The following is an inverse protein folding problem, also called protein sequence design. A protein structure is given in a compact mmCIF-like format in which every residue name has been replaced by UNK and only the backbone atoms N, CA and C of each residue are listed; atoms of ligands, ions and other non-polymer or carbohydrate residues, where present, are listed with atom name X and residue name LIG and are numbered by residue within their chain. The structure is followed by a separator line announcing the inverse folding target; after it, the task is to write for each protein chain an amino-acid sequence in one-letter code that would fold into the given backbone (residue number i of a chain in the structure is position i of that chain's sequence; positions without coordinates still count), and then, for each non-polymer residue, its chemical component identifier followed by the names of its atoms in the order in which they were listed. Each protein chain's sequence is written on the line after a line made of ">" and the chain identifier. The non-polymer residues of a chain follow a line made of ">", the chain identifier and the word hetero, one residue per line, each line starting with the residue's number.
data_IF_934304557759
#
_entry.id   IF_934304557759
#
_cell.length_a   1.000
_cell.length_b   1.000
_cell.length_c   1.000
_cell.angle_alpha   90.00
_cell.angle_beta   90.00
_cell.angle_gamma   90.00
#
_symmetry.space_group_name_H-M   'P 1'
#
loop_
_entity.id
_entity.type
_entity.pdbx_description
1 polymer ?
#
# COMPACT_ATOMS: atom_id res chain seq x y z
N UNK A 1 -0.48 48.45 -43.13
CA UNK A 1 -0.14 47.50 -44.30
C UNK A 1 -0.30 45.58 -43.56
N UNK A 2 -1.02 45.32 -44.53
CA UNK A 2 -1.27 43.44 -44.39
C UNK A 2 0.06 42.72 -45.89
N UNK A 3 0.13 41.73 -44.97
CA UNK A 3 0.23 40.70 -45.46
C UNK A 3 -0.17 39.26 -44.89
N UNK A 4 -1.28 38.43 -45.32
CA UNK A 4 -1.37 37.47 -45.10
C UNK A 4 -0.60 36.65 -46.02
N UNK A 5 -0.11 35.52 -45.37
CA UNK A 5 0.16 34.46 -46.23
C UNK A 5 -0.36 33.29 -45.50
N UNK A 6 -1.05 32.47 -46.94
CA UNK A 6 -1.86 31.46 -46.86
C UNK A 6 -0.91 30.39 -47.37
N UNK A 7 -0.62 29.07 -46.51
CA UNK A 7 -0.11 28.25 -47.05
C UNK A 7 -0.78 26.78 -46.81
N UNK A 8 -1.42 26.30 -48.56
CA UNK A 8 -1.93 25.18 -48.93
C UNK A 8 -1.47 24.15 -48.26
N UNK A 9 -2.08 23.43 -47.71
CA UNK A 9 -1.99 21.69 -47.03
C UNK A 9 -1.97 20.73 -48.36
N UNK A 10 -1.38 20.07 -48.36
CA UNK A 10 -1.31 19.11 -49.45
C UNK A 10 -1.56 17.35 -48.85
N UNK A 11 -2.89 17.47 -49.13
CA UNK A 11 -3.70 15.87 -48.16
C UNK A 11 -2.72 14.93 -49.17
N UNK A 12 -2.16 13.75 -48.69
CA UNK A 12 -1.92 12.40 -48.96
C UNK A 12 -2.68 11.69 -48.77
N UNK A 13 -3.16 10.83 -49.68
CA UNK A 13 -3.93 9.84 -49.72
C UNK A 13 -3.30 8.85 -49.80
N UNK A 14 -3.52 7.65 -48.71
CA UNK A 14 -2.92 6.29 -48.78
C UNK A 14 -4.01 5.27 -49.24
N UNK A 15 -3.39 4.33 -50.46
CA UNK A 15 -4.38 3.67 -50.77
C UNK A 15 -4.95 2.40 -49.75
N UNK A 16 -6.05 2.31 -50.11
CA UNK A 16 -6.65 1.33 -49.46
C UNK A 16 -5.98 -0.11 -49.75
N UNK A 17 -5.48 -1.15 -48.84
CA UNK A 17 -5.35 -2.70 -49.36
C UNK A 17 -6.85 -3.39 -49.02
N UNK A 18 -6.92 -4.34 -49.68
CA UNK A 18 -8.04 -5.13 -49.62
C UNK A 18 -7.64 -6.09 -49.11
N UNK A 19 -8.40 -6.47 -47.84
CA UNK A 19 -8.57 -7.63 -46.91
C UNK A 19 -8.89 -9.01 -47.77
N UNK A 20 -7.92 -9.78 -48.03
CA UNK A 20 -8.53 -11.27 -48.52
C UNK A 20 -8.47 -12.05 -47.23
N UNK A 21 -10.03 -12.47 -47.38
CA UNK A 21 -10.45 -13.57 -46.22
C UNK A 21 -9.64 -14.81 -46.47
N UNK A 22 -8.81 -15.52 -45.32
CA UNK A 22 -8.55 -17.05 -45.60
C UNK A 22 -9.40 -17.86 -45.15
N UNK A 23 -9.72 -19.00 -46.43
CA UNK A 23 -10.53 -20.12 -46.30
C UNK A 23 -9.81 -21.03 -45.77
N UNK A 24 -10.54 -21.40 -44.66
CA UNK A 24 -10.46 -22.77 -43.90
C UNK A 24 -9.69 -23.99 -43.93
N UNK A 25 -8.99 -23.92 -43.68
CA UNK A 25 -8.22 -25.18 -43.86
C UNK A 25 -8.83 -26.79 -43.45
N UNK A 26 -9.40 -28.11 -43.89
CA UNK A 26 -9.54 -29.00 -43.53
C UNK A 26 -8.89 -29.83 -42.04
N UNK A 27 -9.94 -30.03 -41.22
CA UNK A 27 -9.88 -30.77 -39.89
C UNK A 27 -9.06 -32.54 -39.98
N UNK A 28 -8.01 -32.56 -39.44
CA UNK A 28 -7.80 -33.79 -39.51
C UNK A 28 -8.68 -34.60 -38.55
N UNK A 29 -9.01 -35.81 -38.92
CA UNK A 29 -9.81 -36.83 -38.60
C UNK A 29 -9.15 -37.25 -36.48
N UNK A 30 -9.55 -37.23 -35.97
CA UNK A 30 -8.85 -37.91 -34.86
C UNK A 30 -8.78 -39.34 -34.69
N UNK A 31 -7.40 -39.55 -33.84
CA UNK A 31 -7.04 -40.99 -33.89
C UNK A 31 -7.30 -41.21 -32.15
N UNK A 32 -7.94 -42.65 -31.87
CA UNK A 32 -8.09 -42.59 -30.31
C UNK A 32 -6.94 -42.79 -29.49
N UNK A 33 -6.38 -42.20 -28.57
CA UNK A 33 -5.53 -42.01 -27.76
C UNK A 33 -5.71 -43.39 -27.27
N UNK A 34 -4.11 -44.35 -27.08
CA UNK A 34 -4.17 -45.38 -25.72
C UNK A 34 -4.48 -44.70 -24.59
N UNK A 35 -5.00 -45.64 -23.87
CA UNK A 35 -5.17 -45.91 -22.35
C UNK A 35 -4.37 -45.58 -21.64
N UNK A 36 -3.61 -44.61 -20.82
CA UNK A 36 -2.90 -44.80 -19.82
C UNK A 36 -2.85 -45.84 -18.81
N UNK A 37 -1.27 -46.24 -18.40
CA UNK A 37 -1.29 -47.52 -17.57
C UNK A 37 -1.37 -47.27 -16.21
N UNK A 38 -2.89 -47.95 -15.08
CA UNK A 38 -2.55 -47.77 -14.04
C UNK A 38 -1.32 -47.70 -12.85
N UNK A 39 -1.51 -46.68 -12.56
CA UNK A 39 -0.70 -46.31 -12.10
C UNK A 39 -0.95 -47.24 -10.03
N UNK A 40 -0.13 -47.45 -9.59
CA UNK A 40 -0.28 -48.58 -8.37
C UNK A 40 0.34 -47.22 -7.42
N UNK A 41 -0.62 -47.09 -6.92
CA UNK A 41 -1.11 -46.05 -5.44
C UNK A 41 -0.21 -46.81 -4.34
N UNK A 42 0.89 -46.37 -3.94
CA UNK A 42 1.83 -46.45 -2.95
C UNK A 42 1.02 -45.89 -1.65
N UNK A 43 0.66 -46.19 -0.20
CA UNK A 43 -0.07 -45.97 0.51
C UNK A 43 1.11 -45.10 0.98
N UNK A 44 0.99 -43.80 1.61
CA UNK A 44 1.99 -42.92 2.25
C UNK A 44 3.01 -41.98 1.64
N UNK A 45 2.72 -40.69 1.61
CA UNK A 45 3.26 -39.83 1.40
C UNK A 45 2.21 -38.31 1.28
N UNK A 46 1.40 -38.43 2.21
CA UNK A 46 0.74 -37.06 2.17
C UNK A 46 1.18 -36.18 3.28
N UNK A 47 1.74 -35.18 2.29
CA UNK A 47 2.11 -33.88 2.72
C UNK A 47 0.90 -33.04 3.46
N UNK A 48 1.23 -32.61 4.31
CA UNK A 48 -0.38 -31.73 5.24
C UNK A 48 0.01 -30.50 4.46
N UNK A 49 -0.93 -30.43 3.50
CA UNK A 49 -1.67 -29.60 2.87
C UNK A 49 -1.79 -28.07 4.34
N UNK A 50 -1.25 -27.09 4.15
CA UNK A 50 -1.26 -26.37 5.53
C UNK A 50 -2.79 -26.01 5.30
N UNK A 51 -2.76 -25.80 6.62
CA UNK A 51 -4.57 -25.70 7.54
C UNK A 51 -5.13 -24.54 7.46
N UNK A 52 -5.85 -24.01 6.89
CA UNK A 52 -6.38 -22.17 6.74
C UNK A 52 -6.04 -22.16 8.47
N UNK A 53 -5.34 -21.02 8.75
CA UNK A 53 -5.22 -20.43 10.10
C UNK A 53 -7.04 -20.23 10.49
N UNK A 54 -7.27 -20.58 11.25
CA UNK A 54 -8.96 -20.24 11.64
C UNK A 54 -8.36 -18.68 12.02
N UNK A 55 -9.25 -18.14 11.78
CA UNK A 55 -9.58 -16.45 12.23
C UNK A 55 -9.16 -16.08 13.67
N UNK A 56 -8.43 -15.58 13.81
CA UNK A 56 -7.89 -14.96 15.20
C UNK A 56 -9.03 -14.55 16.12
N UNK A 57 -9.82 -15.46 17.10
CA UNK A 57 -10.90 -14.85 17.78
C UNK A 57 -10.46 -13.31 18.13
N UNK A 58 -9.30 -12.59 17.89
CA UNK A 58 -9.14 -11.03 18.74
C UNK A 58 -9.44 -9.60 17.95
N UNK A 59 -9.65 -9.39 18.14
CA UNK A 59 -9.82 -7.83 17.59
C UNK A 59 -9.10 -7.92 16.04
N UNK A 60 -10.33 -7.22 14.96
CA UNK A 60 -9.69 -7.51 13.43
C UNK A 60 -9.72 -5.60 13.27
N UNK A 61 -8.34 -5.18 12.74
CA UNK A 61 -8.56 -3.69 12.28
C UNK A 61 -8.15 -3.52 10.47
N UNK A 62 -9.40 -2.72 10.08
CA UNK A 62 -8.86 -2.97 8.68
C UNK A 62 -9.40 -1.37 8.37
N UNK A 63 -7.96 -0.39 7.94
CA UNK A 63 -8.15 0.36 7.50
C UNK A 63 -8.17 1.16 5.67
N UNK A 64 -8.68 1.81 4.89
CA UNK A 64 -8.47 1.50 3.36
C UNK A 64 -8.70 3.34 3.19
N UNK A 65 -7.96 3.81 2.29
CA UNK A 65 -7.49 5.05 1.82
C UNK A 65 -7.55 4.88 0.05
N UNK A 66 -8.47 5.55 -0.14
CA UNK A 66 -8.71 5.90 -1.95
C UNK A 66 -8.57 7.13 -2.33
N UNK A 67 -7.72 7.24 -3.03
CA UNK A 67 -8.06 8.68 -3.91
C UNK A 67 -7.73 8.41 -5.25
N UNK A 68 -8.36 8.34 -6.36
CA UNK A 68 -8.29 8.24 -7.54
C UNK A 68 -7.28 9.20 -8.55
N UNK A 69 -6.24 8.62 -9.01
CA UNK A 69 -5.21 9.97 -9.88
C UNK A 69 -4.07 10.09 -8.96
N UNK A 70 -3.71 9.60 -7.72
CA UNK A 70 -2.59 9.83 -7.04
C UNK A 70 -1.46 8.44 -7.63
N UNK A 71 -0.43 8.40 -6.71
CA UNK A 71 0.81 7.50 -7.03
C UNK A 71 0.43 6.20 -6.48
N UNK A 72 -0.14 6.35 -5.63
CA UNK A 72 -1.18 5.36 -4.30
C UNK A 72 -2.46 5.67 -4.21
N UNK A 73 -3.43 5.20 -5.47
CA UNK A 73 -4.66 5.44 -5.81
C UNK A 73 -5.68 4.68 -4.57
N UNK A 74 -5.13 3.91 -3.99
CA UNK A 74 -5.36 2.96 -2.86
C UNK A 74 -4.52 2.30 -1.36
N UNK A 75 -4.51 2.49 -0.95
CA UNK A 75 -3.73 1.65 0.76
C UNK A 75 -4.97 1.21 1.53
N UNK A 76 -4.53 -0.08 1.93
CA UNK A 76 -5.19 -0.74 2.47
C UNK A 76 -4.61 -1.44 3.81
N UNK A 77 -4.67 -1.39 5.20
CA UNK A 77 -3.74 -1.91 6.33
C UNK A 77 -5.05 -2.73 7.24
N UNK A 78 -4.78 -3.69 7.29
CA UNK A 78 -5.04 -4.61 8.43
C UNK A 78 -4.30 -5.43 8.79
N UNK A 79 -4.71 -5.54 10.39
CA UNK A 79 -3.94 -5.85 11.23
C UNK A 79 -5.11 -6.40 12.56
N UNK A 80 -4.05 -7.23 13.46
CA UNK A 80 -4.50 -7.62 15.06
C UNK A 80 -3.98 -6.83 15.88
N UNK A 81 -4.36 -7.50 17.06
CA UNK A 81 -4.42 -6.95 18.10
C UNK A 81 -3.35 -6.47 18.56
N UNK A 82 -2.18 -7.42 18.20
CA UNK A 82 -0.75 -7.21 17.94
C UNK A 82 -0.09 -6.46 17.50
N UNK A 83 -0.58 -6.08 16.74
CA UNK A 83 -0.34 -5.36 15.34
C UNK A 83 0.39 -5.80 14.71
N UNK A 84 -0.26 -7.28 14.59
CA UNK A 84 0.64 -8.04 13.20
C UNK A 84 -0.45 -7.70 11.87
N UNK A 85 -0.01 -7.64 10.73
CA UNK A 85 -0.94 -8.01 9.53
C UNK A 85 0.07 -7.73 8.59
N UNK A 86 -1.31 -7.08 7.44
CA UNK A 86 -0.50 -6.51 6.02
C UNK A 86 -0.46 -5.59 5.61
N UNK A 87 -0.21 -4.50 4.73
CA UNK A 87 -0.87 -3.15 4.10
C UNK A 87 -0.21 -3.67 2.49
N UNK A 88 -1.61 -3.24 1.79
CA UNK A 88 -1.38 -2.88 0.66
C UNK A 88 -1.73 -1.57 -0.60
N UNK A 89 -0.88 -1.65 -1.66
CA UNK A 89 -0.65 -0.81 -2.23
C UNK A 89 -1.29 -1.00 -3.96
N UNK A 90 -2.42 -0.15 -3.85
CA UNK A 90 -2.58 0.09 -5.57
C UNK A 90 -1.73 1.63 -5.65
N UNK A 91 -0.97 1.08 -6.71
CA UNK A 91 0.50 2.10 -7.55
C UNK A 91 -0.16 2.34 -8.77
N UNK A 92 -0.43 3.49 -9.90
CA UNK A 92 -0.63 3.44 -10.85
C UNK A 92 0.14 3.17 -11.62
N UNK A 93 1.85 2.59 -11.49
CA UNK A 93 2.69 1.88 -12.53
C UNK A 93 2.80 0.33 -12.42
N UNK A 94 1.29 -0.04 -11.63
CA UNK A 94 1.55 -1.04 -11.27
C UNK A 94 0.41 -2.20 -11.76
N UNK A 95 0.11 -3.16 -12.40
CA UNK A 95 -1.13 -3.49 -12.99
C UNK A 95 -1.90 -4.49 -11.30
N UNK A 96 -0.94 -5.33 -10.62
CA UNK A 96 -1.30 -5.80 -9.72
C UNK A 96 -1.20 -4.49 -8.27
N UNK A 97 -2.08 -5.07 -6.74
CA UNK A 97 -1.79 -4.74 -5.93
C UNK A 97 -0.43 -4.96 -4.86
N UNK A 98 0.31 -4.76 -4.86
CA UNK A 98 1.84 -4.51 -4.32
C UNK A 98 1.16 -4.87 -2.07
N UNK A 99 1.25 -6.46 -1.80
CA UNK A 99 0.98 -6.73 -0.35
C UNK A 99 2.28 -6.79 0.19
N UNK A 100 2.82 -6.29 1.37
CA UNK A 100 3.45 -6.24 2.41
C UNK A 100 3.22 -6.95 4.12
N UNK A 101 3.94 -7.22 4.26
CA UNK A 101 3.55 -7.43 6.10
C UNK A 101 4.01 -6.40 6.99
N UNK A 102 3.24 -5.96 7.98
CA UNK A 102 3.42 -4.96 8.94
C UNK A 102 3.48 -5.89 9.82
N UNK A 103 4.01 -4.98 10.94
CA UNK A 103 4.52 -4.95 12.35
C UNK A 103 4.49 -3.85 13.33
N UNK A 104 3.11 -3.62 13.22
CA UNK A 104 3.08 -2.49 14.34
C UNK A 104 3.27 -1.97 15.79
N UNK A 105 4.44 -0.83 15.90
CA UNK A 105 4.87 -0.68 17.54
C UNK A 105 3.51 -1.23 18.37
N UNK A 106 4.35 -0.96 19.82
CA UNK A 106 3.22 -1.11 20.72
C UNK A 106 2.60 0.55 20.99
N UNK A 107 3.27 1.47 20.92
CA UNK A 107 3.63 3.22 20.49
C UNK A 107 2.20 3.05 19.90
N UNK A 108 2.46 2.53 18.64
CA UNK A 108 1.42 3.04 17.77
C UNK A 108 -0.23 2.01 17.67
N UNK A 109 0.29 1.29 18.32
CA UNK A 109 -0.92 0.04 18.63
C UNK A 109 -1.78 0.83 19.71
N UNK A 110 -0.79 1.39 20.71
CA UNK A 110 -1.61 2.08 22.13
C UNK A 110 -2.67 3.27 21.38
N UNK A 111 -1.80 3.53 20.43
CA UNK A 111 -2.40 5.48 19.80
C UNK A 111 -3.50 4.98 19.17
N UNK A 112 -3.58 3.82 18.27
CA UNK A 112 -4.78 3.34 17.47
C UNK A 112 -6.06 3.13 18.51
N UNK A 113 -5.43 2.08 19.42
CA UNK A 113 -6.90 1.46 20.88
C UNK A 113 -7.28 3.00 21.45
N UNK A 114 -6.27 3.78 22.04
CA UNK A 114 -7.00 4.89 22.57
C UNK A 114 -8.00 5.87 21.69
N UNK A 115 -7.71 6.20 20.88
CA UNK A 115 -8.25 6.76 19.56
C UNK A 115 -9.64 5.91 19.49
N UNK A 116 -9.50 4.48 19.29
CA UNK A 116 -11.17 3.80 19.00
C UNK A 116 -11.62 4.06 20.17
N UNK A 117 -11.30 3.68 21.39
CA UNK A 117 -11.92 3.60 22.97
C UNK A 117 -12.66 5.25 23.41
N UNK A 118 -11.48 6.38 22.60
CA UNK A 118 -12.51 7.95 23.10
C UNK A 118 -13.64 8.14 21.61
N UNK A 119 -13.49 6.82 20.69
CA UNK A 119 -14.56 7.31 19.94
C UNK A 119 -15.71 6.23 20.39
N UNK A 120 -15.82 5.41 21.62
CA UNK A 120 -16.39 4.28 21.70
C UNK A 120 -16.95 3.79 20.69
N UNK A 121 -16.23 3.34 19.70
CA UNK A 121 -16.03 2.83 18.42
C UNK A 121 -17.18 1.92 17.97
N UNK A 122 -17.32 0.65 18.73
CA UNK A 122 -18.07 -0.42 18.39
C UNK A 122 -19.20 -0.14 18.92
N UNK A 123 -19.80 0.96 19.63
CA UNK A 123 -20.97 1.19 20.31
C UNK A 123 -21.31 2.47 20.07
N UNK A 124 -21.25 2.91 19.41
CA UNK A 124 -21.41 5.02 18.97
C UNK A 124 -21.67 4.74 17.52
N UNK A 125 -22.77 5.56 17.35
CA UNK A 125 -23.78 5.49 15.99
C UNK A 125 -23.02 6.66 15.18
N UNK A 126 -22.30 7.66 15.96
CA UNK A 126 -21.67 8.86 15.28
C UNK A 126 -21.27 8.65 13.48
N UNK A 127 -21.85 9.38 13.18
CA UNK A 127 -21.55 10.25 11.91
C UNK A 127 -20.48 11.19 11.49
N UNK A 128 -18.83 10.76 10.78
CA UNK A 128 -17.79 11.22 10.94
C UNK A 128 -17.74 12.23 9.74
N UNK A 129 -18.67 12.17 8.80
CA UNK A 129 -18.15 13.09 7.72
C UNK A 129 -18.92 14.28 7.95
N UNK A 130 -17.61 15.64 7.94
CA UNK A 130 -18.65 16.69 7.89
C UNK A 130 -19.20 17.32 6.97
N UNK A 131 -20.35 17.96 7.35
CA UNK A 131 -21.93 17.49 6.75
C UNK A 131 -21.70 18.75 5.60
N UNK A 132 -21.40 19.68 5.76
CA UNK A 132 -20.37 21.40 5.54
C UNK A 132 -20.23 21.27 4.36
N UNK A 133 -19.31 20.06 3.86
CA UNK A 133 -18.42 20.78 2.37
C UNK A 133 -17.72 18.99 2.00
N UNK A 134 -18.38 18.47 0.63
CA UNK A 134 -17.35 17.39 0.58
C UNK A 134 -16.07 17.38 -0.02
N UNK A 135 -15.40 16.99 0.28
CA UNK A 135 -13.72 17.11 0.60
C UNK A 135 -13.36 16.04 -0.37
N UNK A 136 -14.51 15.23 -1.74
CA UNK A 136 -13.64 14.37 -2.29
C UNK A 136 -12.33 14.60 -2.67
N UNK A 137 -11.70 15.23 -3.30
CA UNK A 137 -10.41 15.39 -3.91
C UNK A 137 -9.49 15.19 -2.80
N UNK A 138 -9.46 15.01 -1.71
CA UNK A 138 -8.57 14.74 -0.18
C UNK A 138 -8.38 13.08 -0.23
N UNK A 139 -9.63 12.60 -1.00
CA UNK A 139 -9.33 10.83 -0.83
C UNK A 139 -10.43 10.48 0.01
N UNK A 140 -11.09 9.39 0.19
CA UNK A 140 -11.97 8.88 1.74
C UNK A 140 -11.11 7.86 2.01
N UNK A 141 -11.19 8.02 3.32
CA UNK A 141 -11.31 7.06 4.41
C UNK A 141 -12.20 6.17 4.67
N UNK A 142 -11.86 4.68 4.49
CA UNK A 142 -13.07 3.48 5.64
C UNK A 142 -12.23 3.02 7.07
N UNK A 143 -12.92 3.03 7.77
CA UNK A 143 -12.24 2.27 9.36
C UNK A 143 -13.40 1.36 8.85
N UNK A 144 -13.05 0.23 9.42
CA UNK A 144 -13.53 -1.21 9.80
C UNK A 144 -12.99 -1.79 11.01
N UNK A 145 -13.77 -1.63 12.16
CA UNK A 145 -13.33 -2.67 13.44
C UNK A 145 -13.94 -3.85 13.82
N UNK A 146 -13.73 -5.18 13.48
CA UNK A 146 -14.50 -6.22 13.90
C UNK A 146 -13.74 -6.85 15.48
N UNK A 147 -14.80 -6.75 16.62
CA UNK A 147 -14.57 -7.43 17.86
C UNK A 147 -15.55 -8.04 18.43
N UNK A 148 -15.12 -9.43 19.04
CA UNK A 148 -16.36 -10.36 19.81
C UNK A 148 -17.96 -10.52 18.95
N UNK A 149 -17.68 -10.38 17.60
CA UNK A 149 -18.59 -10.66 16.80
C UNK A 149 -19.82 -9.51 16.60
N UNK A 150 -19.08 -8.44 16.85
CA UNK A 150 -19.68 -6.83 16.59
C UNK A 150 -19.05 -6.34 15.49
N UNK A 151 -19.27 -5.78 14.51
CA UNK A 151 -18.21 -5.21 13.53
C UNK A 151 -18.80 -3.53 13.39
N UNK A 152 -17.90 -2.63 12.76
CA UNK A 152 -18.64 -1.41 12.58
C UNK A 152 -17.61 -0.81 11.58
N UNK A 153 -18.31 -0.15 10.68
CA UNK A 153 -17.52 0.67 9.22
C UNK A 153 -18.23 1.61 9.56
N UNK A 154 -17.17 3.03 9.02
CA UNK A 154 -17.47 4.11 9.14
C UNK A 154 -16.40 4.68 7.57
N UNK A 155 -16.87 5.47 7.41
CA UNK A 155 -16.53 6.45 5.88
C UNK A 155 -16.75 7.56 5.92
N UNK A 156 -15.23 8.62 5.65
CA UNK A 156 -15.65 9.81 5.76
C UNK A 156 -14.07 10.79 5.01
N UNK A 157 -14.31 11.92 3.95
CA UNK A 157 -13.10 12.48 3.65
C UNK A 157 -12.96 13.63 4.68
N UNK A 158 -13.98 14.11 5.13
CA UNK A 158 -13.39 15.03 6.26
C UNK A 158 -13.69 15.24 7.52
N UNK A 159 -13.63 15.68 8.52
CA UNK A 159 -14.39 15.13 9.71
C UNK A 159 -13.67 16.66 10.71
N UNK A 160 -14.45 16.52 11.76
CA UNK A 160 -14.18 17.53 12.65
C UNK A 160 -14.05 17.20 14.09
N UNK A 161 -14.71 16.04 14.10
CA UNK A 161 -14.64 15.28 15.16
C UNK A 161 -12.82 15.07 15.36
N UNK A 162 -12.29 15.22 16.77
CA UNK A 162 -10.97 15.14 16.79
C UNK A 162 -10.17 14.01 16.72
N UNK A 163 -11.74 12.72 17.89
CA UNK A 163 -10.92 11.53 18.27
C UNK A 163 -10.63 10.92 16.40
N UNK A 164 -11.51 10.64 15.89
CA UNK A 164 -11.93 10.31 14.31
C UNK A 164 -10.53 10.96 13.64
N UNK A 165 -10.20 12.36 13.34
CA UNK A 165 -9.12 12.67 12.92
C UNK A 165 -8.09 12.23 13.74
N UNK A 166 -7.93 11.95 14.44
CA UNK A 166 -6.67 11.39 15.07
C UNK A 166 -6.39 10.08 14.61
N UNK A 167 -7.50 8.92 14.71
CA UNK A 167 -7.08 8.08 13.96
C UNK A 167 -6.93 7.57 12.73
N UNK A 168 -7.34 8.78 12.20
CA UNK A 168 -7.23 9.03 10.57
C UNK A 168 -5.60 9.35 10.53
N UNK A 169 -5.34 9.87 11.18
CA UNK A 169 -4.04 10.77 11.43
C UNK A 169 -2.73 9.60 11.09
N UNK A 170 -3.03 8.74 12.16
CA UNK A 170 -2.53 7.98 12.84
C UNK A 170 -2.11 6.71 11.82
N UNK A 171 -3.47 6.29 10.78
CA UNK A 171 -3.03 5.62 9.97
C UNK A 171 -2.46 5.62 8.34
N UNK A 172 -2.46 7.53 8.48
CA UNK A 172 -1.23 8.06 7.39
C UNK A 172 -0.03 7.96 8.01
N UNK A 173 0.08 8.27 9.23
CA UNK A 173 1.48 8.00 9.65
C UNK A 173 1.87 6.26 9.26
N UNK A 174 1.12 5.73 9.68
CA UNK A 174 1.44 4.33 9.26
C UNK A 174 1.64 4.02 7.62
N UNK A 175 1.13 4.30 6.75
CA UNK A 175 0.98 4.34 5.03
C UNK A 175 1.75 5.15 4.69
N UNK A 176 2.10 5.81 5.86
CA UNK A 176 3.62 7.09 5.18
C UNK A 176 4.92 6.05 5.41
N UNK A 177 4.70 5.50 6.58
CA UNK A 177 6.09 4.99 6.61
C UNK A 177 6.43 3.54 5.99
N UNK A 178 5.07 2.30 5.84
CA UNK A 178 5.48 1.38 4.82
C UNK A 178 5.40 1.54 3.14
N UNK A 179 5.01 2.72 3.21
CA UNK A 179 5.07 2.96 1.15
C UNK A 179 6.63 3.69 1.34
N UNK A 180 7.07 4.47 2.19
CA UNK A 180 8.37 4.90 2.31
C UNK A 180 9.28 3.76 2.26
N UNK A 181 9.35 2.66 3.21
CA UNK A 181 9.78 1.48 3.39
C UNK A 181 9.67 0.75 1.88
N UNK A 182 8.49 0.50 1.35
CA UNK A 182 8.60 -0.48 0.24
C UNK A 182 9.59 0.31 -0.77
N UNK A 183 9.33 1.92 -1.02
CA UNK A 183 9.92 3.12 -2.29
C UNK A 183 11.70 2.76 -2.02
N UNK A 184 12.08 2.40 -0.71
CA UNK A 184 13.91 2.72 -0.89
C UNK A 184 13.85 1.11 -0.61
N UNK A 185 13.39 0.14 -0.57
CA UNK A 185 13.61 -1.23 -0.61
C UNK A 185 13.90 -1.45 -2.42
N UNK A 186 12.34 -1.10 -3.03
CA UNK A 186 12.37 -1.04 -4.46
C UNK A 186 14.03 -0.21 -4.68
N UNK A 187 14.04 0.89 -4.71
CA UNK A 187 15.58 1.17 -4.99
C UNK A 187 16.36 0.94 -4.91
N UNK A 188 16.78 0.00 -3.79
CA UNK A 188 17.87 -0.12 -3.21
C UNK A 188 17.98 -1.62 -4.32
N UNK A 189 17.03 -2.11 -4.84
CA UNK A 189 17.62 -3.55 -5.50
C UNK A 189 18.06 -2.83 -7.10
N UNK A 190 16.93 -2.26 -7.68
CA UNK A 190 16.70 -1.65 -8.95
C UNK A 190 17.78 0.06 -9.40
N UNK A 191 17.68 0.96 -8.76
CA UNK A 191 17.94 2.18 -9.04
C UNK A 191 18.93 2.85 -6.72
N UNK A 192 20.07 2.40 -6.54
CA UNK A 192 20.32 2.66 -5.73
C UNK A 192 20.84 4.56 -5.35
N UNK A 193 20.89 4.64 -6.60
CA UNK A 193 21.20 6.54 -6.73
C UNK A 193 19.69 7.51 -6.41
N UNK A 194 18.73 6.66 -6.08
CA UNK A 194 17.67 7.73 -5.50
C UNK A 194 17.66 7.19 -4.63
N UNK A 195 18.01 6.42 -3.52
CA UNK A 195 17.61 6.21 -1.89
C UNK A 195 18.23 7.56 -1.61
N UNK A 196 19.06 8.62 -1.88
CA UNK A 196 19.42 9.81 -0.98
C UNK A 196 18.06 10.59 -0.81
N UNK A 197 17.20 11.25 -1.85
CA UNK A 197 16.12 11.33 -2.01
C UNK A 197 15.00 10.72 -1.30
N UNK A 198 15.35 10.07 -1.15
CA UNK A 198 13.90 8.87 -0.54
C UNK A 198 14.59 9.01 0.87
N UNK A 199 15.93 9.16 1.65
CA UNK A 199 16.31 9.69 2.82
C UNK A 199 15.70 11.31 2.94
N UNK A 200 15.96 12.16 2.64
CA UNK A 200 15.17 13.53 2.69
C UNK A 200 14.08 13.63 2.57
N UNK A 201 13.11 12.38 2.07
CA UNK A 201 11.84 12.17 1.97
C UNK A 201 10.88 11.76 3.39
N UNK A 202 11.93 11.07 4.54
CA UNK A 202 11.78 10.17 5.48
C UNK A 202 12.31 11.05 6.64
N UNK A 203 13.20 11.88 6.12
CA UNK A 203 13.60 12.66 7.53
C UNK A 203 12.54 14.16 7.55
N UNK A 204 12.20 14.51 6.12
CA UNK A 204 10.83 15.36 6.40
C UNK A 204 9.45 14.80 7.17
N UNK A 205 9.31 13.69 6.54
CA UNK A 205 8.13 12.82 7.55
C UNK A 205 8.47 13.15 9.02
N UNK A 206 9.34 12.31 9.29
CA UNK A 206 9.56 12.52 10.54
C UNK A 206 9.77 14.10 11.20
N UNK A 207 10.48 15.01 11.10
CA UNK A 207 10.37 15.94 11.03
C UNK A 207 8.77 17.13 11.34
N UNK A 208 8.31 16.62 10.36
CA UNK A 208 6.69 17.27 10.26
C UNK A 208 5.80 16.26 11.55
N UNK A 209 6.17 15.15 11.79
CA UNK A 209 5.54 13.88 12.78
C UNK A 209 4.48 13.41 11.88
N UNK A 210 4.39 13.10 10.45
CA UNK A 210 3.72 12.20 9.91
C UNK A 210 4.48 10.58 9.60
N UNK A 211 5.04 10.41 10.98
CA UNK A 211 5.27 8.60 11.33
C UNK A 211 5.10 8.89 12.45
N UNK A 212 4.28 7.49 12.77
CA UNK A 212 3.64 7.19 14.10
C UNK A 212 4.94 7.18 15.58
N UNK A 213 5.75 6.15 14.87
CA UNK A 213 6.80 5.59 16.33
C UNK A 213 7.94 5.82 15.27
N UNK A 214 8.66 7.01 15.25
CA UNK A 214 10.20 7.23 14.54
C UNK A 214 11.23 6.00 15.23
N UNK A 215 11.13 5.71 16.92
CA UNK A 215 12.10 4.50 17.38
C UNK A 215 12.08 3.39 16.49
N UNK A 216 10.73 3.10 16.20
CA UNK A 216 10.25 1.90 15.60
C UNK A 216 11.67 1.39 14.27
N UNK A 217 11.91 2.96 13.59
CA UNK A 217 12.33 2.98 12.03
C UNK A 217 13.98 2.91 12.49
N UNK A 218 14.61 2.86 13.79
CA UNK A 218 15.86 2.93 13.74
C UNK A 218 16.99 1.44 13.38
N UNK A 219 15.98 0.15 13.78
CA UNK A 219 16.46 -1.32 13.02
C UNK A 219 16.24 -1.23 11.46
N UNK A 220 15.84 -0.46 10.77
CA UNK A 220 15.61 -0.65 9.60
C UNK A 220 16.63 0.28 8.96
N UNK A 221 16.50 1.34 9.44
CA UNK A 221 17.65 3.00 9.61
C UNK A 221 19.23 1.96 9.48
N UNK A 222 19.16 1.27 10.55
CA UNK A 222 20.79 0.76 10.90
C UNK A 222 20.58 -0.24 9.71
N UNK A 223 20.11 -1.09 8.92
CA UNK A 223 20.59 -2.00 7.86
C UNK A 223 20.46 -0.88 6.06
N UNK A 224 20.09 0.20 6.55
CA UNK A 224 20.72 1.03 5.12
C UNK A 224 21.71 1.79 5.55
N UNK A 225 22.31 2.47 6.71
CA UNK A 225 23.53 3.01 7.02
C UNK A 225 24.44 1.80 6.56
N UNK A 226 24.50 0.31 6.67
CA UNK A 226 25.48 -0.35 6.48
C UNK A 226 25.40 -1.35 5.27
N UNK A 227 24.41 -0.83 4.43
CA UNK A 227 24.33 -1.30 3.18
C UNK A 227 25.56 -0.46 2.11
N UNK A 228 26.65 -1.32 1.96
CA UNK A 228 27.45 -0.81 1.10
C UNK A 228 26.98 -0.03 -0.78
N UNK A 229 25.69 -0.91 -0.92
CA UNK A 229 25.31 -0.90 -2.18
C UNK A 229 24.57 0.50 -2.13
N UNK A 230 23.60 1.30 -0.87
CA UNK A 230 23.45 2.39 -0.70
C UNK A 230 24.84 3.52 -1.13
N UNK A 231 24.90 4.51 -2.06
CA UNK A 231 25.46 6.16 -2.20
C UNK A 231 25.78 5.97 -0.53
N UNK A 232 26.70 7.09 -0.09
CA UNK A 232 27.23 7.18 1.14
C UNK A 232 26.69 8.47 1.52
N UNK A 233 26.25 8.82 0.43
CA UNK A 233 24.98 10.04 0.82
C UNK A 233 24.20 9.52 1.69
N UNK A 234 23.20 8.49 1.58
CA UNK A 234 22.11 7.99 1.69
C UNK A 234 22.18 7.40 2.77
N UNK A 235 23.67 6.40 3.35
CA UNK A 235 24.27 5.88 4.42
C UNK A 235 24.12 6.98 5.56
N UNK A 236 25.14 8.09 5.40
CA UNK A 236 25.27 8.65 5.94
C UNK A 236 24.16 10.36 6.44
N UNK A 237 23.13 10.14 6.04
CA UNK A 237 21.79 10.29 6.08
C UNK A 237 20.97 9.87 7.40
N UNK A 238 21.02 8.30 6.94
CA UNK A 238 20.48 7.33 7.50
C UNK A 238 20.71 7.77 9.05
N UNK A 239 22.15 7.50 9.47
CA UNK A 239 23.19 7.51 10.36
C UNK A 239 22.73 9.19 10.99
N UNK A 240 22.16 9.51 10.88
CA UNK A 240 21.98 11.46 11.26
C UNK A 240 20.76 11.29 11.47
N UNK A 241 20.22 10.55 11.02
CA UNK A 241 18.43 10.12 11.10
C UNK A 241 18.30 9.53 12.63
N UNK A 242 18.85 8.59 12.93
CA UNK A 242 18.69 7.51 13.69
C UNK A 242 19.63 8.82 15.04
N UNK A 243 20.49 9.41 14.87
CA UNK A 243 20.97 9.74 15.95
C UNK A 243 20.22 10.96 16.25
N UNK A 244 19.16 11.74 15.62
CA UNK A 244 18.14 12.78 16.16
C UNK A 244 17.03 12.05 16.89
N UNK A 245 16.50 10.76 16.38
CA UNK A 245 15.39 9.91 17.06
C UNK A 245 15.60 9.40 18.30
N UNK A 246 16.98 8.97 18.21
CA UNK A 246 17.81 8.86 20.26
C UNK A 246 17.80 9.81 21.01
N UNK A 247 17.90 10.73 20.53
CA UNK A 247 18.58 12.09 20.88
C UNK A 247 16.96 12.59 21.22
N UNK A 248 15.85 12.66 20.48
CA UNK A 248 14.49 13.03 20.73
C UNK A 248 13.69 12.29 21.83
N UNK A 249 13.98 10.48 21.93
CA UNK A 249 13.69 9.78 22.87
C UNK A 249 14.11 10.05 24.16
N UNK A 250 15.21 10.73 24.56
CA UNK A 250 15.87 10.57 25.47
C UNK A 250 15.41 12.07 26.56
N UNK A 251 14.51 13.41 25.86
CA UNK A 251 13.90 14.03 26.49
C UNK A 251 12.58 13.69 27.20
#
# INVERSE_FOLDING_TARGET
>A
MSFAQTTKGKTNKRPMVKATTPTPAPTPKATPDPEPPKRNERPGDATPTPKPKAPSAGPHYSYVFTRPGFTYSRVTVEHDDAGKGKISFQKSSFDEPIVDPIDLSATTMKNLTDALAALNYLDSADYYQFPGRDYSHMGNVEFTLKNAGRERTTRFNWTENKNAKVLMDEYRRISNEYTWRFEIDLARQNQPLLTPGLMETIDSYIDRKEISDPPHLIPFLTQLSTDERLPLMARNRATKIIKAIEKESKK
#
